data_IF_024792006757
#
_entry.id   IF_024792006757
#
_cell.length_a   1.000
_cell.length_b   1.000
_cell.length_c   1.000
_cell.angle_alpha   90.00
_cell.angle_beta   90.00
_cell.angle_gamma   90.00
#
_symmetry.space_group_name_H-M   'P 1'
#
loop_
_entity.id
_entity.type
_entity.pdbx_description
1 polymer ?
#
# COMPACT_ATOMS: atom_id res chain seq x y z
N UNK A 1 12.67 5.31 7.61
CA UNK A 1 13.41 6.05 6.67
C UNK A 1 15.36 5.84 7.55
N UNK A 2 14.93 6.05 8.65
CA UNK A 2 16.46 6.12 10.07
C UNK A 2 17.08 4.44 9.83
N UNK A 3 16.35 3.22 9.36
CA UNK A 3 17.21 1.85 9.40
C UNK A 3 18.01 1.65 8.22
N UNK A 4 17.58 2.08 7.11
CA UNK A 4 18.48 2.48 6.51
C UNK A 4 20.03 2.84 6.45
N UNK A 5 19.82 4.25 6.49
CA UNK A 5 20.55 5.21 7.01
C UNK A 5 21.71 5.01 7.86
N UNK A 6 21.37 4.03 8.58
CA UNK A 6 21.92 3.63 10.08
C UNK A 6 22.42 2.21 9.21
N UNK A 7 22.42 1.74 8.46
CA UNK A 7 22.85 0.48 8.32
C UNK A 7 24.22 0.48 7.14
N UNK A 8 23.03 1.52 6.18
CA UNK A 8 25.18 2.38 5.61
C UNK A 8 25.99 3.04 6.48
N UNK A 9 25.45 3.75 7.26
CA UNK A 9 26.70 3.93 7.80
C UNK A 9 27.15 3.08 8.77
N UNK A 10 26.79 2.21 9.31
CA UNK A 10 27.17 1.19 10.04
C UNK A 10 28.77 0.38 8.70
N UNK A 11 27.84 -0.05 7.72
CA UNK A 11 28.58 -0.66 6.32
C UNK A 11 29.86 0.49 6.15
N UNK A 12 29.74 1.40 6.39
CA UNK A 12 30.82 2.47 5.93
C UNK A 12 31.55 2.56 7.10
N UNK A 13 31.64 2.54 7.98
CA UNK A 13 32.75 2.34 9.90
C UNK A 13 32.83 0.87 9.39
N UNK A 14 32.19 0.05 9.21
CA UNK A 14 33.25 -1.50 8.84
C UNK A 14 34.42 -1.86 8.33
N UNK A 15 33.73 -0.59 7.04
CA UNK A 15 34.70 -0.91 5.80
C UNK A 15 36.25 -0.16 6.53
N UNK A 16 36.27 1.22 6.93
CA UNK A 16 37.06 1.86 7.75
C UNK A 16 37.79 1.15 8.57
N UNK A 17 37.35 0.03 9.43
CA UNK A 17 37.66 -0.49 10.45
C UNK A 17 38.74 -2.08 9.67
N UNK A 18 37.81 -2.28 8.44
CA UNK A 18 38.76 -3.18 8.09
C UNK A 18 39.83 -3.21 7.05
N UNK A 19 40.19 -1.82 6.80
CA UNK A 19 40.86 -1.08 5.81
C UNK A 19 42.07 -0.73 6.92
N UNK A 20 41.81 -0.16 8.29
CA UNK A 20 42.71 -0.44 9.42
C UNK A 20 43.58 -1.72 9.69
N UNK A 21 42.72 -2.68 9.95
CA UNK A 21 42.69 -3.85 10.30
C UNK A 21 44.13 -4.11 9.03
N UNK A 22 43.56 -4.17 7.97
CA UNK A 22 44.71 -4.58 6.66
C UNK A 22 45.74 -4.11 6.90
N UNK A 23 45.64 -2.78 7.39
CA UNK A 23 47.21 -2.17 7.07
C UNK A 23 47.56 -2.28 8.70
N UNK A 24 47.58 -2.73 9.77
CA UNK A 24 47.99 -3.48 10.88
C UNK A 24 48.52 -5.01 10.70
N UNK A 25 48.12 -5.70 9.57
CA UNK A 25 48.52 -6.77 9.16
C UNK A 25 49.47 -6.61 8.53
N UNK A 26 49.53 -5.45 7.50
CA UNK A 26 50.54 -5.76 6.55
C UNK A 26 51.63 -4.86 7.54
N UNK A 27 51.72 -4.38 8.50
CA UNK A 27 52.59 -4.00 9.55
C UNK A 27 52.90 -4.84 10.08
N UNK A 28 52.31 -6.06 11.08
CA UNK A 28 52.75 -7.35 11.46
C UNK A 28 53.40 -7.78 10.75
N UNK A 29 53.06 -8.42 8.85
CA UNK A 29 53.85 -9.66 8.64
C UNK A 29 55.34 -8.39 7.95
N UNK A 30 55.48 -7.56 7.92
CA UNK A 30 56.58 -6.56 7.60
C UNK A 30 57.60 -7.04 9.00
N UNK A 31 56.85 -6.65 10.26
CA UNK A 31 57.83 -6.80 11.63
C UNK A 31 58.02 -8.42 11.28
N UNK A 32 57.32 -9.26 10.95
CA UNK A 32 57.22 -11.29 10.92
C UNK A 32 58.31 -11.27 10.13
N UNK A 33 58.24 -10.94 8.85
CA UNK A 33 59.73 -10.41 8.16
C UNK A 33 61.21 -10.49 8.48
N UNK A 34 61.17 -8.70 9.21
CA UNK A 34 62.19 -8.54 10.10
C UNK A 34 63.23 -9.36 11.18
N UNK A 35 62.07 -10.05 12.22
CA UNK A 35 62.60 -10.80 13.58
C UNK A 35 63.11 -12.35 12.35
N UNK A 36 62.18 -12.47 11.54
CA UNK A 36 62.87 -13.71 10.82
C UNK A 36 64.35 -13.89 10.07
N UNK A 37 64.89 -12.46 9.51
CA UNK A 37 66.07 -11.94 9.02
C UNK A 37 66.92 -11.94 10.29
N UNK A 38 66.36 -11.11 11.33
CA UNK A 38 67.63 -11.18 12.44
C UNK A 38 67.74 -12.70 13.16
N UNK A 39 66.63 -13.70 12.96
CA UNK A 39 67.11 -14.81 13.61
C UNK A 39 68.02 -16.21 12.45
N UNK A 40 67.91 -15.69 11.38
CA UNK A 40 68.63 -16.16 10.55
C UNK A 40 69.73 -15.50 10.87
N UNK A 41 70.24 -13.90 10.87
CA UNK A 41 72.12 -13.54 11.34
C UNK A 41 71.99 -14.15 12.81
N UNK A 42 71.34 -14.32 13.51
CA UNK A 42 71.87 -14.96 14.60
C UNK A 42 72.22 -16.36 15.08
N UNK A 43 71.42 -16.74 13.36
CA UNK A 43 72.21 -18.44 13.26
C UNK A 43 73.56 -18.39 12.81
N UNK A 44 73.67 -17.65 11.76
CA UNK A 44 75.28 -17.17 11.26
C UNK A 44 76.09 -17.25 12.08
N UNK A 45 75.57 -16.33 13.54
CA UNK A 45 76.61 -16.25 14.16
C UNK A 45 76.40 -16.81 15.77
N UNK A 46 75.72 -17.75 16.02
CA UNK A 46 75.81 -18.93 16.55
C UNK A 46 76.68 -20.10 16.12
N UNK A 47 76.55 -20.14 14.51
CA UNK A 47 78.00 -20.95 13.58
C UNK A 47 78.60 -20.29 14.05
N UNK A 48 79.06 -19.14 13.99
CA UNK A 48 80.59 -18.52 13.72
C UNK A 48 80.91 -18.89 15.70
N UNK A 49 80.16 -18.50 16.14
CA UNK A 49 80.60 -18.95 17.51
C UNK A 49 80.90 -20.14 17.64
N UNK A 50 80.29 -20.75 17.32
CA UNK A 50 80.72 -22.21 17.67
C UNK A 50 82.20 -22.70 16.90
N UNK A 51 82.57 -21.68 15.67
CA UNK A 51 83.63 -22.63 14.90
C UNK A 51 85.06 -21.54 16.10
N UNK A 52 84.48 -20.23 16.11
CA UNK A 52 85.79 -20.01 17.48
C UNK A 52 85.78 -20.67 18.43
N UNK A 53 84.90 -21.66 19.30
CA UNK A 53 85.46 -22.60 20.06
C UNK A 53 86.15 -23.91 19.85
N UNK A 54 85.34 -23.93 18.34
CA UNK A 54 85.95 -25.35 17.63
C UNK A 54 87.61 -25.19 17.45
N UNK A 55 87.62 -23.69 17.02
CA UNK A 55 89.08 -23.22 16.40
C UNK A 55 90.37 -23.06 17.88
N UNK A 56 89.66 -22.44 19.24
CA UNK A 56 90.35 -22.21 20.59
C UNK A 56 90.85 -23.73 21.14
N UNK A 57 89.56 -24.35 20.87
CA UNK A 57 90.11 -26.16 21.29
C UNK A 57 90.86 -26.87 20.65
N UNK A 58 91.05 -26.61 19.34
CA UNK A 58 92.05 -27.33 18.51
C UNK A 58 93.36 -26.69 17.99
N UNK A 59 93.43 -25.33 19.04
CA UNK A 59 94.67 -24.62 19.26
C UNK A 59 95.73 -25.08 20.64
N UNK A 60 95.20 -25.98 21.11
CA UNK A 60 95.91 -26.84 21.99
C UNK A 60 97.09 -26.35 22.96
N UNK A 61 97.20 -24.89 23.25
CA UNK A 61 98.51 -24.82 23.78
C UNK A 61 98.62 -24.53 25.24
N UNK A 62 99.42 -25.03 25.85
CA UNK A 62 99.20 -25.37 27.46
C UNK A 62 99.67 -23.31 27.78
N UNK A 63 99.17 -22.93 27.68
CA UNK A 63 99.20 -21.37 28.15
C UNK A 63 98.08 -20.49 28.73
N UNK A 64 98.23 -19.74 29.69
CA UNK A 64 96.62 -18.58 30.34
C UNK A 64 96.13 -18.35 29.30
N UNK A 65 97.17 -17.41 28.21
CA UNK A 65 96.30 -17.03 27.04
C UNK A 65 95.39 -17.89 26.25
N UNK A 66 95.45 -18.75 25.89
CA UNK A 66 94.69 -20.01 25.28
C UNK A 66 93.14 -20.50 26.38
N UNK A 67 93.60 -20.43 27.27
CA UNK A 67 92.52 -20.74 28.45
C UNK A 67 91.75 -19.59 28.46
N UNK A 68 92.47 -18.30 28.37
CA UNK A 68 91.22 -17.22 27.93
C UNK A 68 90.51 -16.66 27.48
N UNK A 69 91.15 -17.54 26.51
CA UNK A 69 90.35 -17.14 24.63
C UNK A 69 89.64 -18.03 24.57
N UNK A 70 89.95 -19.33 25.07
CA UNK A 70 88.62 -20.23 25.06
C UNK A 70 87.53 -19.99 26.08
N UNK A 71 87.79 -19.56 27.41
CA UNK A 71 86.86 -19.09 28.08
C UNK A 71 85.96 -17.55 27.46
N UNK A 72 86.94 -16.97 26.69
CA UNK A 72 85.69 -15.65 25.71
C UNK A 72 84.97 -16.04 24.91
N UNK A 73 85.34 -17.43 24.41
CA UNK A 73 84.89 -17.91 23.21
C UNK A 73 83.76 -18.90 23.55
N UNK A 74 83.55 -19.55 24.74
CA UNK A 74 82.76 -20.28 25.40
C UNK A 74 81.30 -19.13 25.52
N UNK A 75 81.81 -18.08 26.42
CA UNK A 75 80.88 -17.22 26.89
C UNK A 75 80.27 -16.49 25.44
N UNK A 76 80.77 -16.29 24.52
CA UNK A 76 79.91 -15.75 23.07
C UNK A 76 79.21 -16.56 22.72
N UNK A 77 79.61 -17.82 22.96
CA UNK A 77 78.67 -18.67 22.47
C UNK A 77 77.22 -19.19 23.39
N UNK A 78 77.46 -18.72 24.22
CA UNK A 78 76.65 -19.01 25.09
C UNK A 78 75.77 -17.77 24.83
N UNK A 79 75.88 -16.78 24.78
CA UNK A 79 75.23 -15.55 24.56
C UNK A 79 74.42 -15.83 23.32
N UNK A 80 75.18 -16.03 22.60
CA UNK A 80 74.74 -17.01 21.07
C UNK A 80 73.66 -17.63 21.01
N UNK A 81 73.51 -18.62 21.74
CA UNK A 81 72.84 -19.29 21.74
C UNK A 81 71.80 -18.90 22.40
N UNK A 82 71.77 -18.19 23.25
CA UNK A 82 70.59 -17.68 24.30
C UNK A 82 69.95 -16.81 23.60
N UNK A 83 70.62 -16.07 22.65
CA UNK A 83 69.78 -14.71 21.74
C UNK A 83 68.89 -16.07 20.41
N UNK A 84 69.41 -16.56 19.95
CA UNK A 84 69.11 -17.65 19.35
C UNK A 84 67.75 -18.32 19.09
N UNK A 85 67.82 -18.74 20.70
CA UNK A 85 66.78 -19.06 21.23
C UNK A 85 65.38 -18.50 21.77
N UNK A 86 65.68 -17.02 22.09
CA UNK A 86 64.73 -16.19 22.45
C UNK A 86 63.97 -15.52 20.58
N UNK A 87 65.32 -15.10 19.84
CA UNK A 87 64.58 -14.70 18.02
C UNK A 87 63.74 -16.01 17.98
N UNK A 88 64.12 -17.22 17.91
CA UNK A 88 63.15 -18.35 17.42
C UNK A 88 61.81 -18.35 18.24
N UNK A 89 61.73 -18.43 19.50
CA UNK A 89 60.42 -17.98 19.91
C UNK A 89 59.89 -17.28 19.68
N UNK A 90 60.52 -15.78 19.65
CA UNK A 90 59.76 -14.39 19.18
C UNK A 90 59.06 -14.37 17.48
N UNK A 91 60.13 -15.18 16.86
CA UNK A 91 59.49 -15.83 15.46
C UNK A 91 58.39 -16.48 15.16
N UNK A 92 58.33 -17.24 16.14
CA UNK A 92 57.25 -18.52 16.33
C UNK A 92 55.78 -17.84 17.19
N UNK A 93 55.83 -16.91 17.47
CA UNK A 93 55.22 -16.06 18.75
C UNK A 93 54.07 -15.46 17.24
N UNK A 94 55.11 -14.16 16.65
CA UNK A 94 54.61 -13.50 15.81
C UNK A 94 54.10 -14.55 14.44
N UNK A 95 54.17 -15.48 14.15
CA UNK A 95 53.81 -16.06 12.91
C UNK A 95 52.47 -16.60 13.43
N UNK A 96 52.26 -16.83 14.54
CA UNK A 96 50.94 -17.77 15.25
C UNK A 96 50.06 -16.05 15.39
N UNK A 97 51.02 -15.01 16.05
CA UNK A 97 49.61 -13.72 15.97
C UNK A 97 49.35 -13.05 14.71
N UNK A 98 49.62 -13.47 13.50
CA UNK A 98 49.63 -12.76 12.27
C UNK A 98 48.71 -13.72 11.76
N UNK A 99 48.51 -14.90 11.63
CA UNK A 99 48.22 -15.89 11.70
C UNK A 99 46.43 -16.18 12.14
N UNK A 100 46.09 -15.94 13.50
CA UNK A 100 44.86 -15.40 13.91
C UNK A 100 44.76 -14.36 13.56
N UNK A 101 45.30 -13.17 13.46
CA UNK A 101 44.67 -11.84 12.71
C UNK A 101 44.54 -12.08 11.83
N UNK A 102 44.92 -12.95 10.42
CA UNK A 102 44.76 -13.02 9.33
C UNK A 102 43.09 -13.67 8.55
N UNK A 103 43.08 -15.08 9.47
CA UNK A 103 41.66 -15.64 10.27
C UNK A 103 40.60 -14.70 10.49
N UNK A 104 41.06 -13.57 12.02
CA UNK A 104 40.10 -12.60 12.14
C UNK A 104 39.44 -11.81 11.18
N UNK A 105 40.16 -11.39 10.32
CA UNK A 105 40.01 -10.43 9.07
C UNK A 105 39.12 -10.90 7.98
N UNK A 106 39.32 -12.30 7.34
CA UNK A 106 38.53 -13.18 6.58
C UNK A 106 37.09 -13.13 6.83
N UNK A 107 37.60 -13.66 8.27
CA UNK A 107 35.98 -13.72 8.89
C UNK A 107 34.94 -12.33 8.91
N UNK A 108 35.97 -11.34 9.07
CA UNK A 108 35.27 -9.78 9.18
C UNK A 108 34.49 -9.81 7.53
N UNK A 109 35.15 -9.85 6.84
CA UNK A 109 34.96 -9.76 5.09
C UNK A 109 34.09 -10.85 4.95
N UNK A 110 33.49 -11.74 5.15
CA UNK A 110 32.61 -12.54 4.74
C UNK A 110 31.11 -11.99 5.50
N UNK A 111 31.68 -11.68 6.84
CA UNK A 111 30.40 -10.94 7.51
C UNK A 111 29.76 -9.78 6.80
N UNK A 112 31.18 -9.02 6.38
CA UNK A 112 30.48 -7.56 5.76
C UNK A 112 29.47 -8.29 4.19
N UNK A 113 30.22 -9.27 3.01
CA UNK A 113 29.62 -9.46 2.24
C UNK A 113 28.24 -10.19 2.81
N UNK A 114 27.69 -10.91 3.24
CA UNK A 114 26.76 -11.34 4.01
C UNK A 114 25.46 -9.78 4.30
N UNK A 115 26.08 -8.82 4.93
CA UNK A 115 25.44 -7.69 5.27
C UNK A 115 25.20 -6.96 3.83
N UNK A 116 26.08 -6.79 3.42
CA UNK A 116 26.14 -6.00 1.58
C UNK A 116 24.66 -6.58 1.06
N UNK A 117 24.64 -8.31 0.81
CA UNK A 117 23.92 -8.89 0.11
C UNK A 117 22.74 -8.62 0.72
N UNK A 118 22.53 -8.78 2.00
CA UNK A 118 20.95 -8.75 2.84
C UNK A 118 20.58 -6.96 2.36
N UNK A 119 21.40 -6.35 2.71
CA UNK A 119 20.82 -4.35 2.17
C UNK A 119 20.22 -4.59 0.60
N UNK A 120 21.02 -4.94 -0.03
CA UNK A 120 20.67 -5.02 -1.52
C UNK A 120 18.88 -5.73 -2.00
N UNK A 121 18.84 -7.01 -1.23
CA UNK A 121 17.67 -7.79 -1.33
C UNK A 121 16.88 -6.70 -0.66
N UNK A 122 16.79 -6.25 0.39
CA UNK A 122 15.86 -5.01 1.26
C UNK A 122 15.47 -3.61 0.25
N UNK A 123 16.52 -3.15 -0.82
CA UNK A 123 16.43 -2.01 -1.43
C UNK A 123 15.69 -2.08 -2.71
N UNK A 124 15.98 -3.61 -2.87
CA UNK A 124 15.18 -4.45 -4.39
C UNK A 124 13.57 -4.17 -3.50
N UNK A 125 12.92 -4.89 -2.39
CA UNK A 125 11.94 -5.01 -1.91
C UNK A 125 11.42 -3.50 -1.55
N UNK A 126 11.80 -2.89 -1.24
CA UNK A 126 11.51 -1.45 -1.01
C UNK A 126 11.18 -0.40 -2.21
N UNK A 127 11.67 -0.91 -3.17
CA UNK A 127 11.40 -0.57 -5.01
C UNK A 127 10.17 -0.91 -5.64
N UNK A 128 10.43 -2.52 -5.34
CA UNK A 128 8.72 -2.87 -5.58
C UNK A 128 7.72 -2.22 -5.01
N UNK A 129 7.81 -2.15 -3.53
CA UNK A 129 6.66 -1.76 -2.80
C UNK A 129 6.67 -0.44 -2.59
N UNK A 130 7.47 0.40 -3.51
CA UNK A 130 7.08 2.20 -4.22
C UNK A 130 6.49 2.04 -5.37
N UNK A 131 6.52 0.80 -6.27
CA UNK A 131 5.54 0.58 -7.50
C UNK A 131 4.64 0.34 -7.29
N UNK A 132 3.97 -0.77 -6.19
CA UNK A 132 2.44 -1.25 -6.00
C UNK A 132 2.08 0.06 -5.56
N UNK A 133 2.32 0.58 -4.44
CA UNK A 133 1.58 1.74 -3.75
C UNK A 133 1.36 3.26 -4.82
N UNK A 134 2.38 3.41 -5.43
CA UNK A 134 2.21 4.49 -7.05
C UNK A 134 0.67 3.33 -7.93
N UNK A 135 0.86 2.25 -8.38
CA UNK A 135 -0.08 1.67 -9.02
C UNK A 135 -1.31 1.96 -8.03
N UNK A 136 -1.62 1.55 -7.03
CA UNK A 136 -2.55 1.45 -5.84
C UNK A 136 -3.05 3.24 -5.55
N UNK A 137 -2.14 4.07 -5.93
CA UNK A 137 -2.86 5.39 -5.51
C UNK A 137 -3.68 6.10 -7.01
N UNK A 138 -2.87 5.46 -7.70
CA UNK A 138 -3.74 5.28 -9.39
C UNK A 138 -5.28 5.11 -9.15
N UNK A 139 -4.65 3.49 -8.94
CA UNK A 139 -6.56 3.11 -8.96
C UNK A 139 -7.34 3.64 -7.73
N UNK A 140 -7.06 3.74 -6.81
CA UNK A 140 -7.72 5.11 -6.13
C UNK A 140 -8.33 5.64 -6.70
N UNK A 141 -7.02 6.97 -7.12
CA UNK A 141 -8.16 7.94 -8.04
C UNK A 141 -9.16 7.81 -8.88
N UNK A 142 -8.73 6.89 -10.17
CA UNK A 142 -9.58 5.93 -10.99
C UNK A 142 -11.15 5.80 -10.09
N UNK A 143 -11.08 5.29 -8.86
CA UNK A 143 -11.81 4.71 -8.26
C UNK A 143 -12.63 5.66 -8.19
N UNK A 144 -12.31 7.02 -7.41
CA UNK A 144 -13.09 8.34 -6.83
C UNK A 144 -13.28 9.04 -8.01
N UNK A 145 -12.96 9.14 -9.39
CA UNK A 145 -13.61 9.79 -10.43
C UNK A 145 -14.69 9.04 -11.01
N UNK A 146 -15.04 7.34 -10.67
CA UNK A 146 -15.76 7.04 -11.17
C UNK A 146 -17.36 6.97 -9.68
N UNK A 147 -16.84 7.15 -9.14
CA UNK A 147 -17.54 7.10 -7.82
C UNK A 147 -18.37 8.72 -8.12
N UNK A 148 -17.65 9.48 -8.09
CA UNK A 148 -18.30 10.87 -8.38
C UNK A 148 -18.97 10.89 -9.44
N UNK A 149 -18.73 10.45 -10.59
CA UNK A 149 -19.67 10.11 -11.67
C UNK A 149 -21.18 9.67 -11.76
N UNK A 150 -20.80 8.45 -10.92
CA UNK A 150 -21.97 7.56 -10.37
C UNK A 150 -22.93 8.96 -9.47
N UNK A 151 -22.47 9.45 -8.80
CA UNK A 151 -23.08 10.32 -7.80
C UNK A 151 -23.93 11.67 -8.42
N UNK A 152 -23.09 12.18 -9.34
CA UNK A 152 -23.72 12.76 -10.58
C UNK A 152 -24.66 12.53 -11.81
N UNK A 153 -24.51 10.78 -11.62
CA UNK A 153 -25.81 10.38 -12.57
C UNK A 153 -26.67 10.35 -11.37
N UNK A 154 -26.66 9.76 -10.36
CA UNK A 154 -27.68 9.47 -9.42
C UNK A 154 -28.59 10.89 -9.15
N UNK A 155 -27.78 12.37 -8.68
CA UNK A 155 -28.35 13.43 -8.72
C UNK A 155 -29.36 13.81 -9.54
N UNK A 156 -28.76 13.62 -10.97
CA UNK A 156 -29.85 13.68 -12.54
C UNK A 156 -30.71 13.49 -12.53
N UNK A 157 -30.86 11.46 -12.04
CA UNK A 157 -32.04 11.03 -12.14
C UNK A 157 -32.96 10.98 -10.84
N UNK A 158 -32.79 11.38 -9.61
CA UNK A 158 -32.97 11.99 -8.67
C UNK A 158 -34.05 13.39 -9.00
N UNK A 159 -32.93 14.11 -9.52
CA UNK A 159 -33.79 15.17 -9.88
C UNK A 159 -35.02 15.33 -10.95
N UNK A 160 -34.59 14.23 -12.29
CA UNK A 160 -35.58 13.73 -13.40
C UNK A 160 -37.01 13.24 -12.86
N UNK A 161 -36.67 12.30 -11.49
CA UNK A 161 -38.32 11.50 -10.86
C UNK A 161 -38.86 12.72 -10.38
N UNK A 162 -38.32 13.78 -9.49
CA UNK A 162 -38.67 14.99 -9.07
C UNK A 162 -39.67 15.83 -9.95
N UNK A 163 -39.01 16.07 -11.22
CA UNK A 163 -39.79 16.48 -12.35
C UNK A 163 -41.24 15.82 -12.50
N UNK A 164 -40.93 14.37 -12.86
CA UNK A 164 -42.32 13.53 -12.96
C UNK A 164 -43.18 13.37 -12.49
N UNK A 165 -42.76 13.66 -10.66
CA UNK A 165 -43.31 13.82 -10.02
C UNK A 165 -44.75 14.88 -9.54
N UNK A 166 -44.11 16.01 -9.97
CA UNK A 166 -45.17 17.05 -9.69
C UNK A 166 -45.64 17.36 -11.14
N UNK A 167 -44.79 16.65 -12.71
CA UNK A 167 -46.37 16.55 -14.14
C UNK A 167 -46.90 15.59 -13.55
N UNK A 168 -46.88 14.45 -12.80
CA UNK A 168 -47.51 13.83 -12.29
C UNK A 168 -49.03 13.86 -11.57
N UNK A 169 -48.40 14.85 -10.47
CA UNK A 169 -49.43 15.75 -9.55
C UNK A 169 -50.16 16.24 -10.33
N UNK A 170 -49.25 16.95 -11.27
CA UNK A 170 -50.62 18.41 -11.61
C UNK A 170 -51.87 17.58 -12.87
N UNK A 171 -51.23 16.68 -13.62
CA UNK A 171 -52.18 15.95 -14.28
C UNK A 171 -53.36 15.18 -13.53
N UNK A 172 -52.55 14.65 -12.24
CA UNK A 172 -53.91 14.04 -11.47
C UNK A 172 -54.84 14.88 -10.91
N UNK A 173 -53.66 16.42 -10.37
CA UNK A 173 -54.89 17.37 -9.81
C UNK A 173 -56.16 17.86 -11.38
N UNK A 174 -56.00 18.10 -12.14
CA UNK A 174 -56.12 17.89 -12.91
C UNK A 174 -57.79 17.33 -13.87
N UNK A 175 -57.09 15.86 -13.90
CA UNK A 175 -58.32 14.40 -13.85
C UNK A 175 -59.34 14.10 -13.18
N UNK A 176 -59.37 15.05 -11.55
CA UNK A 176 -60.16 15.10 -10.34
C UNK A 176 -61.21 15.81 -10.90
N UNK A 177 -60.38 17.66 -11.50
CA UNK A 177 -61.89 18.22 -11.32
C UNK A 177 -62.10 18.41 -12.77
N UNK A 178 -61.79 17.68 -13.39
CA UNK A 178 -62.09 17.29 -15.07
C UNK A 178 -63.56 15.96 -14.35
N UNK A 179 -63.07 15.00 -13.33
CA UNK A 179 -64.27 13.86 -13.06
C UNK A 179 -65.21 14.69 -11.83
N UNK A 180 -65.05 15.69 -11.06
CA UNK A 180 -66.26 16.22 -10.44
C UNK A 180 -66.82 17.31 -11.69
N UNK A 181 -66.57 18.13 -12.60
CA UNK A 181 -66.96 18.96 -13.30
C UNK A 181 -68.25 17.94 -14.22
N UNK A 182 -67.64 16.09 -14.88
CA UNK A 182 -68.13 15.59 -14.99
C UNK A 182 -69.35 15.18 -14.30
N UNK A 183 -69.42 14.63 -13.07
CA UNK A 183 -70.29 14.20 -12.23
C UNK A 183 -71.56 15.32 -12.33
N UNK A 184 -71.16 17.22 -11.88
CA UNK A 184 -71.82 17.74 -11.88
C UNK A 184 -73.07 17.98 -12.95
N UNK A 185 -72.60 17.83 -14.14
CA UNK A 185 -73.18 17.58 -15.59
C UNK A 185 -74.14 16.36 -15.43
N UNK A 186 -73.83 15.46 -15.27
CA UNK A 186 -74.49 14.17 -15.17
C UNK A 186 -75.52 14.70 -13.85
N UNK A 187 -75.27 14.83 -13.08
CA UNK A 187 -76.78 15.28 -12.01
C UNK A 187 -77.55 16.46 -12.55
N UNK A 188 -76.83 17.23 -13.31
CA UNK A 188 -77.98 18.38 -13.78
C UNK A 188 -78.59 17.52 -15.18
N UNK A 189 -78.01 16.56 -15.86
CA UNK A 189 -78.69 16.18 -16.60
C UNK A 189 -80.11 15.09 -16.31
N UNK A 190 -79.59 14.10 -15.52
CA UNK A 190 -80.61 13.82 -14.29
C UNK A 190 -81.70 14.49 -14.04
N UNK A 191 -81.50 15.26 -13.45
CA UNK A 191 -82.29 16.75 -12.88
C UNK A 191 -83.39 17.21 -14.21
N UNK A 192 -83.03 17.26 -15.08
CA UNK A 192 -83.40 18.23 -16.85
C UNK A 192 -84.47 17.13 -17.33
N UNK A 193 -83.60 15.48 -17.48
CA UNK A 193 -84.99 13.89 -17.72
C UNK A 193 -86.20 13.81 -16.54
N UNK A 194 -86.02 14.04 -15.13
CA UNK A 194 -86.81 14.07 -14.80
C UNK A 194 -87.80 15.10 -14.81
N UNK A 195 -87.25 16.72 -14.67
CA UNK A 195 -88.39 17.45 -15.38
C UNK A 195 -89.00 17.29 -16.53
N UNK A 196 -88.46 17.01 -17.53
CA UNK A 196 -89.01 16.66 -19.07
C UNK A 196 -90.31 15.45 -18.72
N UNK A 197 -89.79 14.41 -18.02
CA UNK A 197 -91.28 13.33 -17.87
C UNK A 197 -92.11 14.28 -16.56
N UNK A 198 -92.20 14.96 -16.39
CA UNK A 198 -92.91 15.79 -15.55
C UNK A 198 -93.63 16.48 -16.68
N UNK A 199 -93.77 17.71 -17.29
CA UNK A 199 -93.81 17.96 -18.02
C UNK A 199 -94.41 17.53 -19.46
N UNK A 200 -94.08 16.02 -19.79
CA UNK A 200 -94.44 14.90 -20.86
C UNK A 200 -95.79 14.80 -19.80
N UNK A 201 -95.95 14.45 -18.47
CA UNK A 201 -96.92 14.02 -17.69
C UNK A 201 -97.80 15.21 -17.97
N UNK A 202 -97.85 16.31 -17.53
CA UNK A 202 -99.19 17.19 -17.88
C UNK A 202 -99.03 17.76 -18.77
N UNK A 203 -98.32 17.11 -19.78
CA UNK A 203 -99.09 17.58 -21.43
C UNK A 203 -99.87 16.57 -21.50
N UNK A 204 -99.62 15.47 -20.91
CA UNK A 204 -100.72 13.87 -20.98
C UNK A 204 -102.24 14.45 -20.82
N UNK A 205 -102.10 14.97 -19.42
CA UNK A 205 -103.35 15.44 -17.94
C UNK A 205 -104.19 16.36 -19.25
N UNK A 206 -103.21 17.59 -19.92
CA UNK A 206 -103.71 18.82 -20.27
C UNK A 206 -104.39 18.11 -21.70
N UNK A 207 -103.99 17.21 -22.72
CA UNK A 207 -104.72 16.75 -23.35
C UNK A 207 -105.70 15.78 -23.47
N UNK A 208 -105.58 15.27 -22.37
CA UNK A 208 -107.20 14.59 -21.94
C UNK A 208 -108.25 15.20 -20.93
N UNK A 209 -107.57 16.74 -20.67
CA UNK A 209 -108.93 17.47 -20.21
C UNK A 209 -109.16 17.96 -21.28
N UNK A 210 -108.85 18.89 -22.90
CA UNK A 210 -109.16 18.98 -23.73
C UNK A 210 -110.20 17.96 -24.21
N UNK A 211 -109.67 16.71 -24.53
CA UNK A 211 -110.67 16.18 -25.18
C UNK A 211 -111.95 15.60 -24.08
N UNK A 212 -111.97 16.27 -23.09
CA UNK A 212 -112.89 15.64 -22.14
C UNK A 212 -113.91 17.05 -22.29
N UNK A 213 -113.16 18.41 -22.47
CA UNK A 213 -113.79 19.50 -22.84
C UNK A 213 -114.46 19.53 -24.10
N UNK A 214 -114.10 18.96 -25.09
CA UNK A 214 -114.39 19.36 -26.46
C UNK A 214 -115.84 18.25 -26.20
N UNK A 215 -115.31 16.68 -25.49
CA UNK A 215 -116.84 16.16 -25.52
C UNK A 215 -118.09 16.65 -24.82
N UNK A 216 -117.40 17.73 -23.82
CA UNK A 216 -118.59 18.34 -23.22
C UNK A 216 -119.62 19.45 -23.72
N UNK A 217 -118.54 20.25 -24.59
CA UNK A 217 -119.53 20.98 -25.64
C UNK A 217 -119.64 20.53 -26.11
N UNK A 218 -119.57 19.34 -27.21
CA UNK A 218 -120.17 18.53 -27.93
C UNK A 218 -122.25 17.96 -27.71
N UNK A 219 -121.62 17.68 -26.16
CA UNK A 219 -122.96 17.29 -25.60
C UNK A 219 -123.69 18.18 -25.30
N UNK A 220 -123.28 19.61 -25.15
CA UNK A 220 -123.98 20.57 -24.67
C UNK A 220 -125.30 21.16 -26.26
N UNK A 221 -123.99 21.54 -26.94
CA UNK A 221 -124.61 21.71 -28.84
C UNK A 221 -125.67 20.91 -28.38
N UNK A 222 -125.53 19.41 -28.99
CA UNK A 222 -126.85 18.49 -28.85
C UNK A 222 -127.93 18.82 -28.29
N UNK A 223 -128.06 18.91 -26.56
CA UNK A 223 -128.97 19.20 -25.64
C UNK A 223 -129.46 20.48 -25.96
N UNK A 224 -128.61 21.84 -26.28
CA UNK A 224 -129.08 22.95 -26.90
C UNK A 224 -130.26 22.35 -28.08
N UNK A 225 -129.14 21.94 -29.54
CA UNK A 225 -130.50 21.88 -30.55
C UNK A 225 -131.88 20.94 -30.35
N UNK A 226 -131.44 19.43 -29.38
CA UNK A 226 -132.92 19.37 -29.16
C UNK A 226 -133.82 20.08 -28.06
N UNK A 227 -132.93 20.62 -27.59
CA UNK A 227 -134.67 21.61 -26.90
C UNK A 227 -134.93 23.15 -27.66
N UNK A 228 -134.09 23.58 -28.84
CA UNK A 228 -134.41 24.69 -29.80
C UNK A 228 -135.66 23.45 -30.77
N UNK A 229 -135.37 22.58 -30.92
CA UNK A 229 -136.25 21.59 -31.64
C UNK A 229 -137.77 21.23 -30.61
N UNK A 230 -137.61 20.69 -29.67
CA UNK A 230 -138.86 20.86 -28.47
C UNK A 230 -139.57 22.00 -28.04
N UNK A 231 -139.18 23.39 -28.34
CA UNK A 231 -139.67 24.79 -28.45
C UNK A 231 -140.43 25.05 -29.71
N UNK A 232 -139.95 24.26 -30.63
CA UNK A 232 -140.72 24.27 -32.20
C UNK A 232 -141.64 23.75 -32.96
N UNK A 233 -141.86 22.94 -31.99
CA UNK A 233 -143.44 21.82 -32.24
C UNK A 233 -144.50 21.78 -31.20
#
# INVERSE_FOLDING_TARGET
RESNDELEAALKAKNGALAEANEALRKRDAERDAARREAELAKIALEQARAEVAAAQAANESGEAAKAAAQKAAQRLEAANYESSRLRNDAKAARKESQTARQSLEEAIERLKETEAALNGKEEALLALRRTAKEDEAALAAAREELEAQRQQLEATAASADGLKQVLSFALARHLKLLAALRQQHKALEGTKADLRKLEAMHGEDAKRIEELQAQLHAEQLSAAAAAQEQSA
#
